data_IF_875075220220
#
_entry.id   IF_875075220220
#
_cell.length_a   1.000
_cell.length_b   1.000
_cell.length_c   1.000
_cell.angle_alpha   90.00
_cell.angle_beta   90.00
_cell.angle_gamma   90.00
#
_symmetry.space_group_name_H-M   'P 1'
#
loop_
_entity.id
_entity.type
_entity.pdbx_description
1 polymer ?
#
# COMPACT_ATOMS: atom_id res chain seq x y z
N UNK A 1 13.83 -0.88 4.60
CA UNK A 1 13.06 0.21 5.06
C UNK A 1 13.01 0.58 6.35
N UNK A 2 13.31 1.02 7.29
CA UNK A 2 12.13 0.99 8.75
C UNK A 2 11.28 2.41 9.03
N UNK A 3 10.21 1.98 9.50
CA UNK A 3 8.85 2.63 9.82
C UNK A 3 9.62 3.62 10.88
N UNK A 4 10.09 3.34 11.86
CA UNK A 4 11.23 4.12 12.96
C UNK A 4 11.66 4.95 12.28
N UNK A 5 12.33 4.87 11.14
CA UNK A 5 12.94 5.70 10.66
C UNK A 5 12.41 7.19 10.67
N UNK A 6 11.36 7.13 10.12
CA UNK A 6 9.95 8.06 9.65
C UNK A 6 9.70 9.00 10.90
N UNK A 7 9.75 7.96 12.13
CA UNK A 7 9.33 8.75 13.07
C UNK A 7 9.97 9.18 14.32
N UNK A 8 11.75 8.32 13.82
CA UNK A 8 12.62 9.27 14.66
C UNK A 8 13.32 10.72 13.70
N UNK A 9 13.20 10.72 12.80
CA UNK A 9 14.11 11.44 11.94
C UNK A 9 12.50 12.43 11.25
N UNK A 10 11.49 12.68 11.86
CA UNK A 10 10.91 13.44 11.84
C UNK A 10 10.53 15.12 11.33
N UNK A 11 10.92 15.74 9.91
CA UNK A 11 11.61 16.59 9.53
C UNK A 11 10.43 17.40 9.61
N UNK A 12 10.19 18.71 9.47
CA UNK A 12 9.60 19.53 8.33
C UNK A 12 8.83 19.07 6.88
N UNK A 13 9.62 18.25 6.79
CA UNK A 13 8.99 17.52 4.78
C UNK A 13 8.29 16.80 5.18
N UNK A 14 8.51 16.36 6.32
CA UNK A 14 7.44 14.94 6.45
C UNK A 14 6.03 15.09 7.01
N UNK A 15 6.27 16.19 7.70
CA UNK A 15 4.46 16.98 8.11
C UNK A 15 4.01 17.52 7.16
N UNK A 16 4.91 18.40 5.91
CA UNK A 16 4.31 18.79 5.03
C UNK A 16 3.75 17.86 4.13
N UNK A 17 4.16 16.64 3.66
CA UNK A 17 4.22 15.74 3.02
C UNK A 17 2.31 15.12 3.66
N UNK A 18 2.24 15.33 4.96
CA UNK A 18 1.12 14.33 5.24
C UNK A 18 -0.16 15.72 4.65
N UNK A 19 0.65 17.19 5.06
CA UNK A 19 -0.95 18.50 4.68
C UNK A 19 -0.83 18.61 3.49
N UNK A 20 -0.18 18.16 2.07
CA UNK A 20 -0.19 18.03 0.60
C UNK A 20 -0.99 17.69 0.25
N UNK A 21 -1.75 18.41 -1.11
CA UNK A 21 -3.07 17.31 -1.74
C UNK A 21 -2.22 15.89 -2.60
N UNK A 22 -1.28 15.45 -2.27
CA UNK A 22 -0.77 14.54 -2.49
C UNK A 22 -1.19 12.87 -3.01
N UNK A 23 -2.28 12.57 -1.68
CA UNK A 23 -3.45 11.71 -1.58
C UNK A 23 -4.42 12.10 -2.44
N UNK A 24 -4.44 13.00 -3.32
CA UNK A 24 -5.85 12.91 -4.45
C UNK A 24 -5.29 12.48 -5.64
N UNK A 25 -3.99 12.37 -5.74
CA UNK A 25 -3.43 11.89 -6.86
C UNK A 25 -3.25 10.31 -6.73
N UNK A 26 -3.20 9.45 -6.06
CA UNK A 26 -2.91 8.42 -5.02
C UNK A 26 -4.41 7.29 -6.66
N UNK A 27 -4.08 6.70 -7.16
CA UNK A 27 -4.89 5.57 -7.65
C UNK A 27 -5.03 4.56 -6.85
N UNK A 28 -6.17 3.86 -6.55
CA UNK A 28 -6.77 2.82 -5.97
C UNK A 28 -7.09 1.52 -6.91
N UNK A 29 -6.32 0.48 -6.51
CA UNK A 29 -6.88 -0.97 -7.35
C UNK A 29 -7.80 -1.51 -6.33
N UNK A 30 -8.88 -2.24 -6.41
CA UNK A 30 -9.07 -3.17 -5.39
C UNK A 30 -9.57 -4.47 -6.45
N UNK A 31 -8.92 -5.67 -5.15
CA UNK A 31 -9.49 -6.70 -6.30
C UNK A 31 -10.02 -7.52 -4.73
N UNK A 32 -11.13 -7.96 -5.17
CA UNK A 32 -12.37 -8.64 -3.95
C UNK A 32 -12.80 -9.50 -4.18
N UNK A 33 -13.14 -10.60 -3.55
CA UNK A 33 -13.65 -11.84 -3.48
C UNK A 33 -14.76 -12.12 -2.04
N UNK A 34 -15.63 -12.54 -1.73
CA UNK A 34 -16.17 -13.07 -0.35
C UNK A 34 -15.46 -14.54 -0.38
N UNK A 35 -14.30 -14.90 -0.94
CA UNK A 35 -13.58 -15.96 -0.35
C UNK A 35 -13.00 -15.66 0.97
N UNK A 36 -12.69 -16.88 2.05
CA UNK A 36 -11.69 -16.28 3.09
C UNK A 36 -10.59 -16.58 3.00
N UNK A 37 -10.19 -17.29 1.84
CA UNK A 37 -8.67 -17.11 1.44
C UNK A 37 -8.67 -16.21 0.67
N UNK A 38 -8.72 -16.41 -0.48
CA UNK A 38 -8.64 -14.88 -1.53
C UNK A 38 -9.11 -13.81 -1.19
N UNK A 39 -9.42 -12.94 0.22
CA UNK A 39 -10.30 -12.40 -0.02
C UNK A 39 -10.46 -10.99 -0.87
N UNK A 40 -9.14 -10.34 -0.08
CA UNK A 40 -8.60 -8.89 -1.04
C UNK A 40 -7.11 -8.38 -1.16
N UNK A 41 -7.36 -8.14 -2.32
CA UNK A 41 -5.99 -7.63 -2.91
C UNK A 41 -6.29 -5.64 -2.91
N UNK A 42 -4.86 -5.57 -2.65
CA UNK A 42 -5.04 -3.91 -3.16
C UNK A 42 -3.50 -3.18 -3.39
N UNK A 43 -3.58 -2.14 -4.19
CA UNK A 43 -2.67 -1.33 -4.59
C UNK A 43 -2.84 0.02 -4.90
N UNK A 44 -2.52 -0.08 -3.63
CA UNK A 44 -2.10 2.23 -4.34
C UNK A 44 -1.13 2.57 -5.02
N UNK A 45 -1.26 3.53 -5.99
CA UNK A 45 -0.25 4.00 -7.01
C UNK A 45 -0.31 5.29 -6.55
N UNK A 46 1.01 5.66 -6.38
CA UNK A 46 1.43 7.39 -6.99
C UNK A 46 2.60 7.66 -7.52
N UNK A 47 2.45 8.77 -8.56
CA UNK A 47 3.10 8.69 -9.75
C UNK A 47 4.60 8.96 -8.95
N UNK A 48 5.41 9.47 -9.35
CA UNK A 48 7.05 9.79 -9.25
C UNK A 48 7.34 11.14 -9.46
N UNK A 49 6.31 11.66 -10.31
CA UNK A 49 5.88 13.08 -10.69
C UNK A 49 5.95 13.85 -9.39
N UNK A 50 5.27 12.89 -8.29
CA UNK A 50 5.09 13.54 -6.69
C UNK A 50 5.99 13.22 -5.82
N UNK A 51 6.92 12.40 -5.89
CA UNK A 51 7.87 12.43 -4.98
C UNK A 51 8.96 11.58 -5.32
N UNK A 52 10.31 11.84 -5.85
CA UNK A 52 11.09 10.79 -5.68
C UNK A 52 12.09 10.39 -4.31
N UNK A 53 10.93 10.75 -3.17
CA UNK A 53 11.78 10.26 -1.90
C UNK A 53 11.10 9.06 -1.52
N UNK A 54 11.68 8.03 -1.27
CA UNK A 54 10.47 6.33 -1.18
C UNK A 54 10.06 6.80 0.15
N UNK A 55 10.69 7.27 1.18
CA UNK A 55 10.09 7.73 2.46
C UNK A 55 9.00 8.46 2.55
N UNK A 56 8.80 9.78 1.81
CA UNK A 56 8.12 10.90 1.18
C UNK A 56 6.33 9.51 0.81
N UNK A 57 6.99 8.97 0.12
CA UNK A 57 6.54 8.20 -0.81
C UNK A 57 5.41 7.09 -0.22
N UNK A 58 5.99 6.28 0.63
CA UNK A 58 5.58 5.28 1.74
C UNK A 58 4.41 5.98 2.75
N UNK A 59 4.83 7.65 3.00
CA UNK A 59 4.01 7.91 3.90
C UNK A 59 2.94 8.44 3.31
N UNK A 60 2.60 9.37 2.35
CA UNK A 60 1.46 9.76 1.04
C UNK A 60 0.94 8.30 1.04
N UNK A 61 1.53 6.78 0.37
CA UNK A 61 0.35 5.47 0.51
C UNK A 61 0.16 5.20 1.57
N UNK A 62 0.49 5.10 2.44
CA UNK A 62 -0.40 4.85 4.15
C UNK A 62 -1.49 5.98 4.44
N UNK A 63 -1.19 6.98 4.02
CA UNK A 63 -2.37 8.31 4.35
C UNK A 63 -3.14 8.17 3.44
N UNK A 64 -2.78 7.60 2.37
CA UNK A 64 -4.14 7.38 0.54
C UNK A 64 -4.62 6.08 1.42
N UNK A 65 -4.47 5.08 1.89
CA UNK A 65 -4.49 3.68 2.86
C UNK A 65 -5.71 4.40 3.62
N UNK A 66 -5.26 5.19 4.62
CA UNK A 66 -5.86 5.52 5.85
C UNK A 66 -7.14 5.96 5.77
N UNK A 67 -7.01 7.01 4.21
CA UNK A 67 -8.44 8.02 3.72
C UNK A 67 -9.42 6.91 3.00
N UNK A 68 -9.04 5.80 2.02
CA UNK A 68 -9.96 5.21 1.56
C UNK A 68 -10.56 4.01 2.34
N UNK A 69 -10.02 3.36 3.57
CA UNK A 69 -10.85 3.11 4.48
C UNK A 69 -11.44 3.48 5.60
N UNK A 70 -11.61 4.69 5.25
CA UNK A 70 -12.16 5.85 6.39
C UNK A 70 -11.76 5.71 7.71
N UNK A 71 -10.37 5.63 8.31
CA UNK A 71 -9.73 5.25 9.05
C UNK A 71 -9.39 6.81 9.51
N UNK A 72 -9.07 7.92 8.43
CA UNK A 72 -8.49 9.07 8.72
C UNK A 72 -9.65 10.19 9.26
N UNK A 73 -10.79 9.65 8.75
CA UNK A 73 -11.98 10.49 9.08
C UNK A 73 -12.35 10.04 10.15
N UNK A 74 -12.38 8.69 11.32
CA UNK A 74 -12.53 8.29 12.14
C UNK A 74 -11.69 9.11 13.35
N UNK A 75 -10.25 8.81 13.14
CA UNK A 75 -9.31 9.48 13.89
C UNK A 75 -9.13 10.45 14.54
N UNK A 76 -9.13 11.31 12.99
CA UNK A 76 -8.19 12.74 13.62
C UNK A 76 -9.54 14.01 12.40
N UNK A 77 -10.49 13.04 11.85
CA UNK A 77 -11.57 14.27 10.93
C UNK A 77 -10.46 15.04 10.24
N UNK A 78 -10.93 15.68 10.56
CA UNK A 78 -10.57 16.97 9.22
C UNK A 78 -9.13 18.11 10.21
N UNK A 79 -8.78 17.27 10.92
CA UNK A 79 -7.22 17.52 11.44
C UNK A 79 -6.32 16.80 10.95
N UNK A 80 -5.29 17.35 10.30
CA UNK A 80 -3.87 16.53 9.77
C UNK A 80 -2.82 16.66 11.09
N UNK A 81 -2.70 15.27 11.39
CA UNK A 81 -1.90 14.98 12.78
C UNK A 81 -0.45 14.99 12.08
N UNK A 82 0.80 15.07 13.01
CA UNK A 82 1.78 14.89 12.52
C UNK A 82 2.49 13.69 12.03
N UNK A 83 3.40 13.56 11.48
CA UNK A 83 3.99 12.25 10.25
C UNK A 83 4.45 11.54 12.01
N UNK A 84 4.80 11.71 12.68
CA UNK A 84 5.08 10.58 13.82
C UNK A 84 3.77 10.27 15.00
N UNK A 85 3.20 11.04 14.79
CA UNK A 85 1.53 10.62 16.01
C UNK A 85 1.09 9.83 14.84
N UNK A 86 1.02 9.89 13.11
CA UNK A 86 0.66 9.24 11.80
C UNK A 86 0.73 7.54 12.11
N UNK A 87 2.29 7.38 11.75
CA UNK A 87 3.46 6.04 11.90
C UNK A 87 3.15 5.71 13.52
N UNK A 88 3.09 6.56 14.46
CA UNK A 88 2.42 5.59 15.92
C UNK A 88 1.47 5.31 15.93
N UNK A 89 0.26 5.31 15.30
CA UNK A 89 -1.23 4.72 14.82
C UNK A 89 -0.85 3.73 13.89
N UNK A 90 -0.24 3.65 12.58
CA UNK A 90 -0.38 2.59 11.95
C UNK A 90 0.44 1.50 12.70
N UNK A 91 1.44 1.61 13.20
CA UNK A 91 2.35 0.48 14.19
C UNK A 91 1.48 0.30 14.97
N UNK A 92 0.97 1.22 16.08
CA UNK A 92 0.11 0.43 16.74
C UNK A 92 -1.62 -0.57 16.79
N UNK A 93 -1.84 -0.19 15.28
CA UNK A 93 -2.86 -1.19 14.69
C UNK A 93 -2.33 -1.99 14.19
N UNK A 94 -1.31 -2.27 14.03
CA UNK A 94 -0.44 -3.25 13.42
C UNK A 94 -1.05 -3.65 12.21
N UNK A 95 -1.22 -2.21 11.26
CA UNK A 95 -1.06 -2.49 9.81
C UNK A 95 -0.04 -3.19 9.22
N UNK A 96 1.10 -3.71 9.53
CA UNK A 96 2.33 -4.44 9.72
C UNK A 96 2.64 -4.95 10.61
N UNK A 97 2.66 -6.90 10.49
CA UNK A 97 2.86 -7.16 11.00
C UNK A 97 4.65 -6.57 11.68
N UNK A 98 5.34 -6.61 10.71
CA UNK A 98 6.93 -6.16 10.80
C UNK A 98 6.92 -4.49 10.45
N UNK A 99 7.98 -3.76 11.30
CA UNK A 99 7.95 -2.59 11.05
C UNK A 99 9.00 -1.95 10.17
N UNK A 100 10.06 -3.13 10.17
CA UNK A 100 11.40 -2.97 9.57
C UNK A 100 11.07 -4.28 8.21
N UNK A 101 11.13 -3.26 6.96
CA UNK A 101 11.08 -4.03 5.27
C UNK A 101 12.13 -4.71 4.91
N UNK A 102 12.20 -5.34 4.77
CA UNK A 102 13.13 -6.25 4.15
C UNK A 102 13.45 -6.06 2.85
N UNK A 103 13.93 -5.57 1.66
CA UNK A 103 14.45 -5.76 0.06
C UNK A 103 14.84 -7.29 -0.12
N UNK A 104 13.42 -7.44 -0.89
CA UNK A 104 13.68 -9.10 -1.78
C UNK A 104 13.70 -8.80 -3.32
N UNK A 105 14.12 -9.60 -3.83
CA UNK A 105 13.90 -10.02 -4.93
C UNK A 105 12.96 -10.23 -6.01
N UNK A 106 12.70 -9.20 -7.10
CA UNK A 106 11.60 -8.94 -7.94
C UNK A 106 11.12 -10.10 -8.67
N UNK A 107 11.77 -11.11 -8.67
CA UNK A 107 11.51 -12.27 -9.64
C UNK A 107 10.56 -12.99 -8.06
N UNK A 108 10.78 -12.91 -6.65
CA UNK A 108 10.72 -13.97 -5.84
C UNK A 108 9.33 -12.94 -5.54
N UNK A 109 9.04 -12.17 -4.99
CA UNK A 109 7.78 -11.07 -5.33
C UNK A 109 6.80 -11.74 -5.95
N UNK A 110 6.97 -11.43 -7.49
CA UNK A 110 6.37 -11.82 -8.65
C UNK A 110 5.87 -12.96 -8.65
N UNK A 111 6.43 -13.96 -8.60
CA UNK A 111 5.88 -15.61 -8.55
C UNK A 111 4.49 -15.21 -7.02
N UNK A 112 4.86 -14.83 -6.28
CA UNK A 112 3.95 -14.48 -5.12
C UNK A 112 2.60 -13.61 -5.38
N UNK A 113 2.96 -12.35 -6.04
CA UNK A 113 2.09 -11.72 -6.61
C UNK A 113 1.21 -12.15 -7.58
N UNK A 114 1.70 -12.89 -8.59
CA UNK A 114 1.11 -13.39 -9.27
C UNK A 114 -0.06 -15.04 -9.14
N UNK A 115 0.59 -15.56 -8.24
CA UNK A 115 -0.33 -16.66 -7.45
C UNK A 115 -1.53 -16.15 -6.62
N UNK A 116 -0.99 -15.01 -6.26
CA UNK A 116 -2.55 -14.20 -5.08
C UNK A 116 -3.30 -14.00 -6.11
N UNK A 117 -2.97 -13.28 -7.05
CA UNK A 117 -4.33 -12.60 -8.55
C UNK A 117 -4.66 -13.74 -9.18
N UNK A 118 -3.88 -14.89 -9.29
CA UNK A 118 -4.47 -16.02 -10.23
C UNK A 118 -5.78 -16.55 -8.73
N UNK A 119 -5.22 -16.73 -7.87
CA UNK A 119 -6.27 -17.27 -7.05
C UNK A 119 -7.51 -16.54 -7.00
N UNK A 120 -7.07 -15.39 -6.79
CA UNK A 120 -8.18 -14.28 -6.38
C UNK A 120 -9.30 -13.89 -7.75
N UNK A 121 -8.75 -13.80 -8.88
CA UNK A 121 -9.32 -13.71 -10.25
C UNK A 121 -10.19 -14.88 -10.44
N UNK A 122 -9.60 -16.57 -9.95
CA UNK A 122 -10.12 -17.63 -10.22
C UNK A 122 -11.77 -17.88 -9.71
N UNK A 123 -11.62 -16.87 -8.34
CA UNK A 123 -13.06 -17.00 -7.89
C UNK A 123 -14.64 -16.14 -8.27
N UNK A 124 -15.21 -17.22 -8.40
CA UNK A 124 -16.58 -16.94 -8.97
C UNK A 124 -17.31 -15.56 -8.49
N UNK A 125 -16.90 -14.62 -7.38
CA UNK A 125 -17.31 -13.30 -7.31
C UNK A 125 -16.48 -12.41 -7.11
N UNK A 126 -15.26 -12.82 -8.04
CA UNK A 126 -14.04 -11.57 -8.34
C UNK A 126 -14.65 -10.43 -8.93
N UNK A 127 -14.63 -9.18 -7.83
CA UNK A 127 -14.51 -7.64 -8.32
C UNK A 127 -12.86 -6.77 -8.45
N UNK A 128 -13.12 -6.14 -9.72
CA UNK A 128 -12.22 -5.21 -9.74
C UNK A 128 -13.04 -3.49 -9.92
N UNK A 129 -12.46 -3.11 -8.63
CA UNK A 129 -12.61 -1.34 -8.64
C UNK A 129 -11.64 -0.81 -9.01
N UNK A 130 -11.45 0.52 -9.87
CA UNK A 130 -10.37 1.45 -9.54
C UNK A 130 -11.28 2.48 -8.84
N UNK A 131 -10.88 3.04 -7.77
CA UNK A 131 -11.39 4.16 -7.12
C UNK A 131 -12.45 4.45 -7.06
N UNK A 132 -12.99 3.00 -6.33
CA UNK A 132 -14.15 2.32 -5.75
C UNK A 132 -15.45 2.10 -6.88
N UNK A 133 -14.65 2.32 -8.35
CA UNK A 133 -15.71 2.07 -9.45
C UNK A 133 -15.30 0.48 -10.02
N UNK A 134 -16.48 0.05 -9.94
CA UNK A 134 -16.26 -1.07 -11.11
C UNK A 134 -15.71 -1.33 -12.22
N UNK A 135 -14.44 -1.84 -12.61
CA UNK A 135 -14.27 -1.96 -14.39
C UNK A 135 -13.59 -3.49 -14.57
N UNK A 136 -13.47 -3.25 -15.79
CA UNK A 136 -12.76 -4.80 -16.51
C UNK A 136 -11.78 -4.85 -16.05
N UNK A 137 -11.44 -6.39 -15.44
CA UNK A 137 -10.01 -6.03 -15.11
C UNK A 137 -8.58 -6.26 -15.66
N UNK A 138 -7.59 -5.56 -15.41
CA UNK A 138 -6.71 -5.27 -16.50
C UNK A 138 -5.15 -5.78 -15.65
N UNK A 139 -4.27 -6.35 -15.75
CA UNK A 139 -2.95 -6.79 -15.22
C UNK A 139 -1.93 -5.59 -14.91
N UNK A 140 -2.00 -5.05 -13.54
CA UNK A 140 -1.77 -3.54 -12.98
C UNK A 140 -0.41 -3.70 -12.82
N UNK A 141 0.57 -4.55 -13.10
CA UNK A 141 2.03 -4.47 -12.76
C UNK A 141 2.49 -5.41 -13.69
N UNK A 142 3.77 -5.36 -14.23
CA UNK A 142 4.85 -6.11 -14.98
C UNK A 142 5.70 -6.43 -14.36
N UNK A 143 6.50 -7.64 -14.20
CA UNK A 143 7.82 -8.02 -13.46
C UNK A 143 9.21 -6.92 -14.39
N UNK A 144 9.05 -6.31 -15.55
CA UNK A 144 9.96 -5.80 -16.10
C UNK A 144 10.41 -4.34 -15.24
N UNK A 145 8.79 -3.86 -14.89
CA UNK A 145 8.52 -2.48 -14.47
C UNK A 145 9.46 -2.01 -13.09
N UNK A 146 9.36 -3.49 -12.68
CA UNK A 146 9.74 -3.13 -11.21
C UNK A 146 11.55 -3.15 -10.64
N UNK A 147 11.95 -2.24 -10.08
CA UNK A 147 13.20 -1.47 -9.76
C UNK A 147 13.63 -2.17 -8.30
N UNK A 148 12.71 -1.81 -7.37
CA UNK A 148 13.02 -1.84 -6.33
C UNK A 148 11.69 -2.89 -5.01
N UNK A 149 12.01 -3.30 -4.52
CA UNK A 149 10.94 -4.08 -3.78
C UNK A 149 11.18 -3.96 -2.16
N UNK A 150 10.33 -3.22 -1.12
CA UNK A 150 10.73 -3.91 0.22
C UNK A 150 9.32 -4.52 0.57
N UNK A 151 9.79 -5.72 1.29
CA UNK A 151 8.43 -6.75 2.27
C UNK A 151 8.34 -5.69 3.42
N UNK A 152 7.41 -5.91 4.13
CA UNK A 152 7.14 -5.84 5.40
C UNK A 152 6.65 -6.98 5.94
N UNK A 153 5.61 -7.47 5.46
CA UNK A 153 5.20 -9.05 5.75
C UNK A 153 4.83 -9.96 4.68
N UNK A 154 5.07 -11.12 4.50
CA UNK A 154 5.28 -12.10 3.75
C UNK A 154 4.62 -13.45 4.39
N UNK A 155 3.15 -13.40 4.59
CA UNK A 155 2.77 -14.94 5.16
C UNK A 155 1.67 -15.17 4.27
N UNK A 156 1.34 -16.40 4.82
CA UNK A 156 0.00 -16.99 3.97
C UNK A 156 -1.65 -16.12 4.59
N UNK A 157 -1.13 -15.64 5.35
CA UNK A 157 -2.35 -14.64 5.64
C UNK A 157 -2.32 -13.26 5.52
N UNK A 158 -1.48 -12.60 5.34
CA UNK A 158 -1.36 -11.01 4.78
C UNK A 158 0.20 -11.12 4.32
N UNK A 159 0.56 -10.47 3.47
CA UNK A 159 0.91 -10.07 2.25
C UNK A 159 1.25 -8.45 2.38
N UNK A 160 2.40 -7.51 2.53
CA UNK A 160 2.40 -5.98 2.30
C UNK A 160 3.95 -5.82 1.58
N UNK A 161 4.05 -5.33 0.46
CA UNK A 161 5.15 -4.85 -0.45
C UNK A 161 4.67 -3.57 -0.44
N UNK A 162 6.35 -2.55 -0.65
CA UNK A 162 6.41 -1.24 -0.41
C UNK A 162 7.31 -1.48 -2.21
N UNK A 163 7.27 -0.56 -3.05
CA UNK A 163 7.48 -1.14 -4.34
C UNK A 163 7.90 0.18 -5.08
N UNK A 164 8.63 -0.07 -5.86
CA UNK A 164 9.40 1.07 -6.99
C UNK A 164 9.20 0.71 -8.08
N UNK A 165 8.56 1.37 -9.12
CA UNK A 165 8.47 1.36 -10.29
C UNK A 165 9.56 2.08 -11.16
N UNK A 166 9.56 2.09 -12.70
CA UNK A 166 9.72 3.10 -13.54
C UNK A 166 9.24 4.25 -13.16
N UNK A 167 7.80 4.79 -13.26
CA UNK A 167 7.06 5.80 -13.31
C UNK A 167 6.18 5.92 -11.56
N UNK A 168 6.26 4.78 -10.85
CA UNK A 168 4.97 4.69 -9.72
C UNK A 168 6.04 4.51 -8.60
N UNK A 169 5.56 4.83 -7.12
CA UNK A 169 5.43 4.19 -5.65
C UNK A 169 4.13 3.73 -5.87
N UNK A 170 4.73 1.93 -5.34
CA UNK A 170 2.74 1.49 -5.36
C UNK A 170 3.38 0.89 -3.72
N UNK A 171 1.96 0.38 -3.21
CA UNK A 171 2.03 -0.50 -1.71
C UNK A 171 0.84 -1.20 -2.49
N UNK A 172 1.43 -2.33 -1.93
CA UNK A 172 0.39 -3.65 -2.31
C UNK A 172 0.34 -4.13 -0.71
N UNK A 173 -1.21 -4.21 -1.00
CA UNK A 173 -1.87 -5.76 0.42
C UNK A 173 -2.91 -6.28 -0.11
N UNK A 174 -2.37 -7.64 0.43
CA UNK A 174 -3.38 -8.59 0.38
C UNK A 174 -3.43 -9.24 1.54
N UNK A 175 -4.68 -9.52 2.13
CA UNK A 175 -4.88 -10.44 3.61
C UNK A 175 -6.45 -11.51 3.13
N UNK A 176 -5.83 -12.36 3.99
CA UNK A 176 -7.21 -13.46 3.73
C UNK A 176 -8.46 -12.60 5.21
N UNK A 177 -9.53 -13.46 4.67
CA UNK A 177 -10.52 -13.03 6.05
C UNK A 177 -10.60 -13.44 6.92
N UNK A 178 -9.44 -14.05 7.38
CA UNK A 178 -8.95 -15.49 8.52
C UNK A 178 -8.76 -14.50 9.98
#
# INVERSE_FOLDING_TARGET
>A
MDLNTIYVNNTSSFNDALKDHNPQQAIFYDLSTDSLFWNRASLICIPKTITASPDIALLCLLQSEAKILNIWQKQWGKNTPTANEFIQYIIAEKRFSNTIGKPIAAESFWEEYTGTLNGITAEANFEFTVNEKQKPYEELLHLKDIRSIICFDNTWQEQNYFMETEKEWILYHWATAA
#
